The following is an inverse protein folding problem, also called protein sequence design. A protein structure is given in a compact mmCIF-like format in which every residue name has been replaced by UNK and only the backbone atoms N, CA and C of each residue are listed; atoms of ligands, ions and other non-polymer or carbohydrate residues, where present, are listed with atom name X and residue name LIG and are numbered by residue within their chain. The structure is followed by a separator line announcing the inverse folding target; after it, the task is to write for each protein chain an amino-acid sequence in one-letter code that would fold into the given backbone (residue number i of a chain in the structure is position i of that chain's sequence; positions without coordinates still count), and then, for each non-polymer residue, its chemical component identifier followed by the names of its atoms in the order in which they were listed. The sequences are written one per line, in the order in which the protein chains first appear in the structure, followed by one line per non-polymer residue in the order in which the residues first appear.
data_IF_951716129577
#
_entry.id   IF_951716129577
#
_cell.length_a   1.000
_cell.length_b   1.000
_cell.length_c   1.000
_cell.angle_alpha   90.00
_cell.angle_beta   90.00
_cell.angle_gamma   90.00
#
_symmetry.space_group_name_H-M   'P 1'
#
loop_
_entity.id
_entity.type
_entity.pdbx_description
1 polymer ?
#
# COMPACT_ATOMS: atom_id res chain seq x y z
N UNK A 1 13.57 51.71 74.45
CA UNK A 1 11.69 51.83 73.65
C UNK A 1 12.09 52.21 72.16
N UNK A 2 11.23 50.96 71.55
CA UNK A 2 11.14 51.58 70.10
C UNK A 2 11.21 52.06 68.77
N UNK A 3 11.60 51.64 67.95
CA UNK A 3 11.19 50.61 66.79
C UNK A 3 12.11 50.90 65.97
N UNK A 4 12.07 49.51 65.29
CA UNK A 4 13.31 49.52 63.88
C UNK A 4 11.97 49.88 62.67
N UNK A 5 13.09 50.46 61.91
CA UNK A 5 12.74 50.46 60.31
C UNK A 5 11.64 50.04 59.33
N UNK A 6 11.07 50.51 58.72
CA UNK A 6 10.07 49.80 57.75
C UNK A 6 10.84 50.18 56.50
N UNK A 7 11.12 48.90 56.07
CA UNK A 7 11.78 49.29 54.40
C UNK A 7 10.77 47.78 53.83
N UNK A 8 9.72 48.08 53.35
CA UNK A 8 8.93 47.18 51.71
C UNK A 8 9.62 46.43 50.88
N UNK A 9 9.84 45.02 50.98
CA UNK A 9 10.85 44.61 49.76
C UNK A 9 9.72 43.45 49.21
N UNK A 10 9.61 44.25 47.79
CA UNK A 10 8.83 43.92 46.81
C UNK A 10 9.21 42.45 46.26
N UNK A 11 8.59 41.35 46.86
CA UNK A 11 8.40 40.18 46.58
C UNK A 11 8.24 39.95 45.17
N UNK A 12 8.80 39.71 43.52
CA UNK A 12 8.92 39.34 42.09
C UNK A 12 9.41 37.70 42.46
N UNK A 13 7.76 37.65 42.16
CA UNK A 13 7.04 36.08 42.09
C UNK A 13 7.74 35.80 40.41
N UNK A 14 9.03 35.39 40.10
CA UNK A 14 9.63 34.27 38.96
C UNK A 14 8.46 33.45 38.81
N UNK A 15 7.77 32.85 37.73
CA UNK A 15 7.55 31.95 37.42
C UNK A 15 8.93 30.69 37.32
N UNK A 16 8.94 29.64 38.04
CA UNK A 16 9.64 28.78 37.90
C UNK A 16 9.48 28.20 36.59
N UNK A 17 10.16 28.45 35.59
CA UNK A 17 10.04 27.65 34.47
C UNK A 17 10.53 25.98 35.15
N UNK A 18 9.68 24.71 35.33
CA UNK A 18 10.20 23.60 35.62
C UNK A 18 10.51 23.35 34.27
N UNK A 19 11.92 23.36 33.90
CA UNK A 19 12.65 22.49 33.16
C UNK A 19 12.71 21.02 33.51
N UNK A 20 11.45 20.55 32.74
CA UNK A 20 11.15 19.22 32.50
C UNK A 20 12.37 18.47 31.91
N UNK A 21 13.39 18.07 32.51
CA UNK A 21 14.37 17.32 32.35
C UNK A 21 14.30 16.03 32.55
N UNK A 22 13.71 14.97 32.01
CA UNK A 22 13.37 13.59 31.69
C UNK A 22 14.66 13.43 32.46
N UNK A 23 14.54 12.46 33.37
CA UNK A 23 16.01 11.33 33.57
C UNK A 23 16.77 11.00 32.60
N UNK A 24 18.20 10.93 33.31
CA UNK A 24 19.14 10.40 32.07
C UNK A 24 18.74 9.20 31.48
N UNK A 25 18.68 9.02 30.09
CA UNK A 25 18.73 7.74 29.59
C UNK A 25 17.15 7.87 29.25
N UNK A 26 16.52 8.79 29.20
CA UNK A 26 15.12 9.26 29.52
C UNK A 26 14.86 10.55 28.14
N UNK A 27 13.68 10.22 27.57
CA UNK A 27 13.28 11.80 26.69
C UNK A 27 11.97 11.86 26.96
N UNK A 28 11.70 13.16 26.27
CA UNK A 28 10.23 13.57 26.40
C UNK A 28 9.84 13.61 25.09
N UNK A 29 8.63 12.83 25.50
CA UNK A 29 7.90 12.28 24.19
C UNK A 29 6.06 12.75 24.55
N UNK A 30 5.72 13.55 23.68
CA UNK A 30 4.13 14.50 23.80
C UNK A 30 2.93 14.02 22.31
N UNK A 31 2.58 12.89 22.85
CA UNK A 31 1.48 12.03 22.40
C UNK A 31 0.08 12.19 23.10
N UNK A 32 -0.75 13.14 23.15
CA UNK A 32 -2.04 13.74 23.63
C UNK A 32 -1.45 14.10 25.26
N UNK A 33 -0.57 13.96 25.73
CA UNK A 33 0.32 13.94 27.09
C UNK A 33 1.98 14.30 26.53
N UNK A 34 2.42 14.82 27.61
CA UNK A 34 4.13 14.47 27.38
C UNK A 34 4.37 14.22 28.71
N UNK A 35 5.52 12.47 28.21
CA UNK A 35 5.89 11.82 29.31
C UNK A 35 7.62 11.68 29.27
N UNK A 36 8.32 10.88 30.15
CA UNK A 36 9.30 10.48 29.92
C UNK A 36 9.19 9.09 29.77
N UNK A 37 9.49 9.04 28.61
CA UNK A 37 10.10 7.61 27.67
C UNK A 37 11.73 6.95 27.80
N UNK A 38 12.27 5.95 28.13
CA UNK A 38 13.65 5.81 27.68
C UNK A 38 13.64 5.31 25.82
N UNK A 39 12.66 6.03 24.80
CA UNK A 39 12.97 6.24 24.12
C UNK A 39 14.01 7.57 23.37
N UNK A 40 14.36 7.18 22.90
CA UNK A 40 15.83 8.35 21.95
C UNK A 40 14.92 8.92 21.07
N UNK A 41 14.48 9.93 20.56
CA UNK A 41 13.60 10.89 19.91
C UNK A 41 14.78 9.92 18.03
N UNK A 42 15.96 9.94 18.12
CA UNK A 42 16.72 9.00 17.09
C UNK A 42 15.94 7.67 16.96
N UNK A 43 16.01 7.05 18.19
CA UNK A 43 15.45 5.36 18.28
C UNK A 43 14.05 5.37 17.77
N UNK A 44 13.20 6.40 17.98
CA UNK A 44 11.59 6.39 17.59
C UNK A 44 11.67 6.49 16.41
N UNK A 45 12.83 7.19 15.65
CA UNK A 45 12.26 7.37 13.73
C UNK A 45 12.62 5.98 13.66
N UNK A 46 14.09 5.27 14.01
CA UNK A 46 14.41 3.83 13.84
C UNK A 46 13.85 3.10 14.08
N UNK A 47 12.93 2.79 15.49
CA UNK A 47 11.67 1.90 15.43
C UNK A 47 10.41 1.40 14.03
N UNK A 48 10.43 2.78 14.10
CA UNK A 48 9.33 3.09 12.79
C UNK A 48 9.80 2.79 11.31
N UNK A 49 11.38 2.53 11.12
CA UNK A 49 11.40 2.57 9.90
C UNK A 49 11.85 0.79 9.61
N UNK A 50 12.40 0.23 11.34
CA UNK A 50 12.53 -1.08 11.32
C UNK A 50 10.98 -1.82 11.34
N UNK A 51 10.10 -1.02 11.64
CA UNK A 51 8.69 -1.90 11.18
C UNK A 51 7.97 -1.25 9.99
N UNK A 52 8.34 -0.68 9.67
CA UNK A 52 8.25 -0.50 7.87
C UNK A 52 8.83 -1.59 7.12
N UNK A 53 9.97 -1.83 7.54
CA UNK A 53 11.18 -2.87 7.12
C UNK A 53 10.60 -4.01 6.60
N UNK A 54 9.55 -4.62 8.31
CA UNK A 54 9.23 -5.39 8.81
C UNK A 54 8.25 -5.97 8.06
N UNK A 55 7.52 -4.83 8.12
CA UNK A 55 5.63 -4.83 7.15
C UNK A 55 5.92 -5.48 5.83
N UNK A 56 7.40 -4.17 5.34
CA UNK A 56 7.16 -4.68 3.48
C UNK A 56 7.89 -5.70 3.30
N UNK A 57 8.80 -6.11 4.01
CA UNK A 57 9.29 -7.52 3.62
C UNK A 57 8.49 -8.54 3.91
N UNK A 58 7.37 -8.71 5.03
CA UNK A 58 6.29 -9.88 5.23
C UNK A 58 5.42 -9.15 3.95
N UNK A 59 5.10 -8.49 3.46
CA UNK A 59 4.21 -8.25 2.29
C UNK A 59 4.98 -8.79 1.16
N UNK A 60 6.23 -8.57 0.99
CA UNK A 60 6.89 -8.88 -0.13
C UNK A 60 6.84 -10.80 0.19
N UNK A 61 7.17 -11.11 0.93
CA UNK A 61 7.13 -12.64 0.88
C UNK A 61 6.12 -13.45 0.98
N UNK A 62 4.58 -12.61 1.03
CA UNK A 62 3.91 -13.65 1.37
C UNK A 62 2.78 -13.03 -0.14
N UNK A 63 3.51 -12.19 -1.31
CA UNK A 63 3.12 -12.03 -2.33
C UNK A 63 3.86 -13.29 -3.16
N UNK A 64 5.04 -13.44 -2.90
CA UNK A 64 5.73 -14.57 -3.97
C UNK A 64 4.81 -16.00 -3.14
N UNK A 65 4.87 -16.14 -2.18
CA UNK A 65 4.52 -17.39 -1.57
C UNK A 65 2.87 -17.35 -2.44
N UNK A 66 2.30 -16.56 -1.68
CA UNK A 66 0.62 -17.05 -2.82
C UNK A 66 0.93 -17.09 -4.20
N UNK A 67 1.74 -16.33 -4.78
CA UNK A 67 1.99 -16.31 -6.60
C UNK A 67 2.57 -18.14 -6.90
N UNK A 68 3.43 -18.46 -6.14
CA UNK A 68 4.06 -19.82 -6.03
C UNK A 68 3.02 -21.04 -5.80
N UNK A 69 2.04 -20.29 -4.69
CA UNK A 69 1.13 -21.77 -4.58
C UNK A 69 -0.41 -21.40 -5.67
N UNK A 70 -0.54 -20.35 -6.25
CA UNK A 70 -1.40 -20.25 -7.53
C UNK A 70 -0.85 -20.78 -8.57
N UNK A 71 0.31 -20.86 -9.01
CA UNK A 71 0.77 -21.56 -10.26
C UNK A 71 1.05 -22.76 -9.85
N UNK A 72 1.31 -23.51 -8.82
CA UNK A 72 0.93 -25.05 -8.12
C UNK A 72 -0.23 -25.70 -8.35
N UNK A 73 -1.44 -24.80 -8.27
CA UNK A 73 -2.91 -25.27 -8.18
C UNK A 73 -3.23 -24.60 -10.01
N UNK A 74 -2.44 -24.41 -10.38
CA UNK A 74 -2.15 -24.12 -12.44
C UNK A 74 -2.99 -22.98 -12.31
N UNK A 75 -2.59 -22.26 -13.52
CA UNK A 75 -3.15 -20.98 -13.95
C UNK A 75 -2.76 -21.17 -15.58
N UNK A 76 -4.07 -20.19 -16.01
CA UNK A 76 -3.99 -19.94 -17.47
C UNK A 76 -3.39 -18.65 -18.00
N UNK A 77 -3.56 -18.91 -19.88
CA UNK A 77 -2.92 -17.02 -20.19
C UNK A 77 -3.90 -16.60 -20.48
N UNK A 78 -3.72 -14.66 -20.34
CA UNK A 78 -5.00 -14.20 -20.74
C UNK A 78 -5.78 -14.95 -22.04
N UNK A 79 -7.56 -14.84 -21.86
CA UNK A 79 -7.98 -15.01 -22.90
C UNK A 79 -7.42 -14.14 -24.41
N UNK A 80 -7.68 -14.77 -24.94
CA UNK A 80 -6.90 -14.18 -26.78
C UNK A 80 -7.85 -13.20 -27.06
N UNK A 81 -9.17 -12.59 -26.59
CA UNK A 81 -9.92 -12.13 -26.65
C UNK A 81 -9.87 -10.76 -26.12
N UNK A 82 -9.28 -11.04 -24.90
CA UNK A 82 -9.47 -9.81 -23.95
C UNK A 82 -8.01 -9.65 -24.31
N UNK A 83 -7.06 -9.89 -24.76
CA UNK A 83 -5.35 -10.06 -24.74
C UNK A 83 -5.52 -8.87 -26.46
N UNK A 84 -5.76 -9.07 -27.16
CA UNK A 84 -5.70 -8.10 -28.55
C UNK A 84 -6.60 -6.77 -28.30
N UNK A 85 -7.31 -6.77 -27.32
CA UNK A 85 -7.98 -5.74 -27.15
C UNK A 85 -6.89 -4.72 -26.07
N UNK A 86 -6.35 -4.83 -25.17
CA UNK A 86 -5.11 -4.93 -24.40
C UNK A 86 -3.71 -4.19 -25.02
N UNK A 87 -3.91 -5.23 -26.29
CA UNK A 87 -2.71 -4.54 -27.13
C UNK A 87 -1.70 -3.39 -27.22
N UNK A 88 -3.11 -2.35 -27.05
CA UNK A 88 -3.00 -1.05 -27.47
C UNK A 88 -2.34 -0.42 -26.59
N UNK A 89 -2.60 -1.31 -25.19
CA UNK A 89 -2.29 -0.01 -24.13
C UNK A 89 -1.07 -0.90 -22.88
N UNK A 90 -0.59 -1.60 -23.69
CA UNK A 90 0.51 -2.65 -22.46
C UNK A 90 1.47 -3.32 -23.82
N UNK A 91 2.50 -3.54 -23.29
CA UNK A 91 3.93 -4.33 -24.02
C UNK A 91 3.43 -5.19 -24.37
N UNK A 92 3.61 -6.16 -24.97
CA UNK A 92 3.56 -7.52 -25.09
C UNK A 92 4.52 -8.59 -24.16
N UNK A 93 5.67 -7.79 -23.35
CA UNK A 93 6.29 -8.35 -22.39
C UNK A 93 5.21 -8.07 -20.76
N UNK A 94 4.87 -7.59 -21.14
CA UNK A 94 3.55 -7.26 -19.61
C UNK A 94 2.25 -8.52 -19.96
N UNK A 95 2.00 -8.25 -21.06
CA UNK A 95 0.61 -9.34 -21.82
C UNK A 95 1.37 -10.59 -22.07
N UNK A 96 2.30 -10.54 -22.22
CA UNK A 96 3.04 -12.14 -22.34
C UNK A 96 3.19 -12.85 -20.68
N UNK A 97 3.72 -12.42 -19.91
CA UNK A 97 3.96 -12.66 -18.41
C UNK A 97 2.83 -13.23 -17.63
N UNK A 98 1.59 -12.32 -17.74
CA UNK A 98 0.36 -12.39 -17.19
C UNK A 98 -0.20 -13.73 -17.15
N UNK A 99 -0.13 -14.37 -16.41
CA UNK A 99 -1.06 -15.42 -15.61
C UNK A 99 -2.63 -15.12 -15.21
N UNK A 100 -3.93 -16.22 -15.21
CA UNK A 100 -4.95 -15.97 -14.60
C UNK A 100 -5.36 -17.13 -13.98
N UNK A 101 -5.86 -17.25 -12.71
CA UNK A 101 -6.68 -17.95 -12.26
C UNK A 101 -8.70 -17.41 -11.65
N UNK A 102 -8.96 -18.03 -11.32
CA UNK A 102 -10.11 -17.87 -10.69
C UNK A 102 -10.50 -18.38 -9.16
N UNK A 103 -9.99 -17.83 -8.33
CA UNK A 103 -9.78 -18.15 -7.21
C UNK A 103 -10.80 -18.93 -6.19
N UNK A 104 -10.40 -19.38 -5.33
CA UNK A 104 -11.65 -19.94 -4.07
C UNK A 104 -12.10 -18.84 -2.87
N UNK A 105 -12.55 -19.59 -2.04
CA UNK A 105 -12.92 -18.16 -1.19
C UNK A 105 -12.04 -18.40 -0.32
N UNK A 106 -10.90 -18.97 -0.16
CA UNK A 106 -9.78 -19.18 0.78
C UNK A 106 -8.49 -18.56 -0.13
N UNK A 107 -8.04 -18.06 -1.45
CA UNK A 107 -7.26 -18.12 -2.10
C UNK A 107 -7.88 -16.44 -2.01
N UNK A 108 -8.65 -15.99 -2.37
CA UNK A 108 -9.45 -14.51 -2.38
C UNK A 108 -9.30 -13.48 -1.15
N UNK A 109 -9.49 -14.73 0.32
CA UNK A 109 -9.70 -14.81 1.66
C UNK A 109 -7.81 -14.19 1.72
N UNK A 110 -7.15 -14.91 1.46
CA UNK A 110 -5.79 -14.45 1.82
C UNK A 110 -4.77 -13.29 0.97
N UNK A 111 -5.99 -13.24 -0.74
CA UNK A 111 -5.12 -12.08 -0.87
C UNK A 111 -5.92 -10.82 -0.56
N UNK A 112 -6.97 -10.79 -0.09
CA UNK A 112 -7.66 -9.56 0.43
C UNK A 112 -7.28 -9.17 1.87
N UNK A 113 -6.64 -10.24 2.32
CA UNK A 113 -5.96 -9.95 3.67
C UNK A 113 -4.69 -9.42 3.57
N UNK A 114 -3.97 -10.06 2.46
CA UNK A 114 -2.69 -8.79 1.82
C UNK A 114 -2.60 -7.28 1.75
N UNK A 115 -3.98 -7.21 1.09
CA UNK A 115 -4.17 -6.18 0.57
C UNK A 115 -5.18 -5.00 1.52
N UNK A 116 -5.12 -5.70 2.72
CA UNK A 116 -6.46 -4.85 3.40
C UNK A 116 -7.57 -4.37 2.82
N UNK A 117 -8.24 -4.99 1.64
CA UNK A 117 -9.33 -4.24 0.82
C UNK A 117 -9.96 -5.46 0.71
N UNK A 118 -11.37 -5.10 0.96
CA UNK A 118 -12.58 -6.44 1.83
C UNK A 118 -13.09 -6.61 -0.04
N UNK A 119 -13.37 -5.10 -1.14
CA UNK A 119 -14.11 -5.64 -1.94
C UNK A 119 -13.26 -5.64 -3.65
N UNK A 120 -12.52 -6.30 -3.46
CA UNK A 120 -11.84 -6.36 -5.04
C UNK A 120 -11.96 -7.55 -5.78
N UNK A 121 -12.44 -7.60 -7.14
CA UNK A 121 -12.77 -8.26 -8.00
C UNK A 121 -11.97 -9.73 -8.75
N UNK A 122 -10.23 -8.56 -8.72
CA UNK A 122 -8.98 -9.40 -8.52
C UNK A 122 -7.97 -9.01 -8.19
N UNK A 123 -7.02 -9.83 -7.91
CA UNK A 123 -6.04 -9.34 -7.07
C UNK A 123 -4.40 -9.60 -7.79
N UNK A 124 -3.56 -8.80 -8.29
CA UNK A 124 -2.56 -8.97 -8.96
C UNK A 124 -1.68 -9.83 -7.89
N UNK A 125 -1.05 -11.32 -7.86
CA UNK A 125 0.47 -11.31 -7.61
C UNK A 125 1.10 -11.49 -8.28
N UNK A 126 2.32 -10.23 -8.50
CA UNK A 126 3.60 -10.43 -9.42
C UNK A 126 2.72 -10.63 -10.69
N UNK A 127 2.93 -11.86 -11.56
CA UNK A 127 2.24 -12.00 -12.83
C UNK A 127 1.12 -12.95 -12.82
N UNK A 128 0.85 -13.12 -11.55
CA UNK A 128 -0.87 -13.74 -11.66
C UNK A 128 -1.49 -13.33 -10.92
N UNK A 129 -2.82 -12.89 -11.37
CA UNK A 129 -3.91 -12.62 -11.48
C UNK A 129 -5.25 -13.32 -10.56
N UNK A 130 -5.54 -13.33 -9.75
CA UNK A 130 -6.57 -13.78 -8.80
C UNK A 130 -7.61 -12.84 -8.95
N UNK A 131 -8.83 -13.56 -9.66
CA UNK A 131 -9.89 -13.45 -10.27
C UNK A 131 -11.16 -14.01 -9.30
N UNK A 132 -12.00 -13.33 -8.59
CA UNK A 132 -12.93 -13.41 -7.88
C UNK A 132 -13.94 -14.79 -8.64
N UNK A 133 -14.69 -13.67 -9.59
CA UNK A 133 -15.62 -14.45 -10.72
C UNK A 133 -14.67 -14.78 -11.75
N UNK A 134 -15.48 -15.81 -12.47
CA UNK A 134 -14.62 -16.52 -14.08
C UNK A 134 -15.69 -15.29 -15.21
N UNK A 135 -16.89 -15.10 -14.80
CA UNK A 135 -17.70 -13.80 -15.52
C UNK A 135 -16.35 -12.45 -15.72
N UNK A 136 -15.82 -11.94 -14.63
CA UNK A 136 -14.50 -10.75 -14.57
C UNK A 136 -13.40 -11.53 -15.37
N UNK A 137 -12.89 -12.71 -14.97
CA UNK A 137 -11.76 -12.90 -15.93
C UNK A 137 -12.32 -13.00 -17.44
N UNK A 138 -13.00 -13.46 -17.63
CA UNK A 138 -13.66 -13.82 -19.04
C UNK A 138 -14.27 -12.41 -19.78
N UNK A 139 -14.69 -11.49 -19.61
CA UNK A 139 -15.49 -10.44 -19.94
C UNK A 139 -14.82 -8.97 -19.54
N UNK A 140 -14.26 -8.70 -18.29
CA UNK A 140 -13.84 -7.61 -17.72
C UNK A 140 -12.79 -7.09 -18.52
N UNK A 141 -12.66 -7.08 -19.67
CA UNK A 141 -11.14 -6.05 -20.02
C UNK A 141 -11.11 -4.85 -19.40
N UNK A 142 -11.82 -4.35 -18.70
CA UNK A 142 -11.49 -3.15 -18.41
C UNK A 142 -10.40 -3.51 -17.32
N UNK A 143 -11.39 -4.24 -16.26
CA UNK A 143 -10.14 -4.87 -14.91
C UNK A 143 -9.20 -5.32 -15.16
N UNK A 144 -9.24 -6.48 -16.27
CA UNK A 144 -7.92 -6.84 -16.77
C UNK A 144 -6.57 -5.79 -16.98
N UNK A 145 -7.21 -4.44 -17.20
CA UNK A 145 -6.31 -3.07 -17.82
C UNK A 145 -5.85 -2.68 -16.35
N UNK A 146 -6.84 -2.76 -14.92
CA UNK A 146 -6.57 -2.67 -13.98
C UNK A 146 -5.06 -3.64 -13.70
N UNK A 147 -4.85 -4.66 -13.69
CA UNK A 147 -4.39 -5.85 -13.08
C UNK A 147 -3.21 -5.93 -14.03
N UNK A 148 -3.15 -5.70 -15.05
CA UNK A 148 -2.40 -5.29 -15.82
C UNK A 148 -1.16 -4.39 -15.32
N UNK A 149 -1.78 -3.62 -14.82
CA UNK A 149 -0.82 -2.33 -14.34
C UNK A 149 0.10 -2.52 -13.45
N UNK A 150 -0.54 -3.80 -12.29
CA UNK A 150 0.25 -4.01 -11.30
C UNK A 150 1.10 -5.10 -11.60
N UNK A 151 0.96 -5.80 -12.87
CA UNK A 151 2.15 -6.86 -13.60
C UNK A 151 2.85 -5.84 -14.21
N UNK A 152 2.54 -4.99 -15.03
CA UNK A 152 3.72 -4.08 -14.73
C UNK A 152 4.50 -3.32 -14.33
N UNK A 153 4.20 -2.63 -12.82
CA UNK A 153 4.85 -2.10 -11.80
C UNK A 153 5.35 -3.31 -11.43
N UNK A 154 4.90 -4.89 -11.34
CA UNK A 154 5.66 -5.29 -10.17
C UNK A 154 7.09 -5.99 -11.60
N UNK A 155 7.12 -6.02 -12.31
CA UNK A 155 8.42 -5.56 -13.65
C UNK A 155 9.21 -4.72 -13.90
N UNK A 156 8.80 -3.26 -13.47
CA UNK A 156 9.63 -2.16 -13.34
C UNK A 156 9.95 -2.11 -11.94
N UNK A 157 9.52 -2.70 -10.83
CA UNK A 157 9.93 -2.16 -9.35
C UNK A 157 10.58 -2.94 -8.58
N UNK A 158 10.19 -4.44 -9.31
CA UNK A 158 10.52 -5.63 -8.31
C UNK A 158 9.79 -5.86 -7.09
N UNK A 159 8.89 -6.88 -6.59
CA UNK A 159 8.01 -7.53 -5.62
C UNK A 159 8.90 -6.54 -3.90
N UNK A 160 9.94 -6.33 -3.99
CA UNK A 160 10.29 -5.67 -2.52
C UNK A 160 9.96 -3.97 -2.66
N UNK A 161 10.40 -3.09 -3.69
CA UNK A 161 9.78 -2.30 -3.95
C UNK A 161 8.69 -1.84 -3.96
N UNK A 162 7.82 -2.99 -5.01
CA UNK A 162 6.38 -2.42 -5.26
C UNK A 162 5.70 -2.60 -3.25
N UNK A 163 6.50 -3.91 -2.33
CA UNK A 163 5.71 -4.06 -1.31
C UNK A 163 5.60 -2.61 -0.51
N UNK A 164 7.01 -1.98 -0.54
CA UNK A 164 7.73 -1.04 0.45
C UNK A 164 6.40 -0.12 -0.22
N UNK A 165 6.53 0.35 -1.36
CA UNK A 165 5.43 1.23 -1.78
C UNK A 165 3.57 0.99 -1.19
N UNK A 166 3.75 -0.18 -1.88
CA UNK A 166 2.12 0.08 -1.40
C UNK A 166 2.07 -0.10 0.37
N UNK A 167 3.07 -0.57 1.13
CA UNK A 167 3.10 -0.91 2.55
C UNK A 167 2.79 0.79 3.11
N UNK A 168 3.58 1.50 2.43
CA UNK A 168 3.71 3.39 3.11
C UNK A 168 2.42 4.06 2.24
N UNK A 169 2.14 3.85 1.00
CA UNK A 169 1.12 4.56 0.40
C UNK A 169 0.64 3.66 -0.97
N UNK A 170 -0.41 3.11 -0.87
CA UNK A 170 -1.34 2.18 -1.82
C UNK A 170 -1.68 3.28 -3.16
N UNK A 171 -2.17 3.79 -2.68
CA UNK A 171 -2.57 5.30 -3.68
C UNK A 171 -1.72 5.76 -4.95
N UNK A 172 -0.66 5.61 -4.82
CA UNK A 172 0.68 5.66 -5.29
C UNK A 172 1.00 4.66 -6.38
N UNK A 173 0.45 3.06 -6.53
CA UNK A 173 -0.08 1.51 -7.04
C UNK A 173 -1.34 1.95 -7.92
N UNK A 174 -2.55 2.47 -6.57
CA UNK A 174 -3.69 1.92 -7.68
C UNK A 174 -4.18 2.89 -8.29
N UNK A 175 -3.91 4.25 -7.82
CA UNK A 175 -4.06 5.33 -8.71
C UNK A 175 -3.82 4.91 -10.59
N UNK A 176 -2.34 4.78 -10.72
CA UNK A 176 -2.32 4.64 -12.26
C UNK A 176 -3.37 3.09 -12.37
N UNK A 177 -3.48 2.30 -11.61
CA UNK A 177 -4.09 1.43 -12.61
C UNK A 177 -5.71 1.36 -12.19
N UNK A 178 -6.74 2.27 -11.32
CA UNK A 178 -7.77 2.93 -11.80
C UNK A 178 -7.84 3.66 -12.74
N UNK A 179 -7.04 4.63 -13.17
CA UNK A 179 -6.92 5.68 -14.20
C UNK A 179 -6.89 4.56 -15.93
N UNK A 180 -5.99 3.53 -15.77
CA UNK A 180 -6.29 3.41 -17.19
C UNK A 180 -7.33 2.30 -17.25
N UNK A 181 -7.70 1.81 -16.41
CA UNK A 181 -9.04 0.91 -16.43
C UNK A 181 -10.15 1.74 -16.46
N UNK A 182 -10.28 3.14 -16.33
CA UNK A 182 -11.36 3.77 -16.65
C UNK A 182 -11.29 4.19 -18.64
N UNK A 183 -10.04 4.76 -18.88
CA UNK A 183 -9.48 5.05 -20.34
C UNK A 183 -9.73 3.87 -20.95
N UNK A 184 -9.97 2.55 -20.39
CA UNK A 184 -9.78 1.41 -21.40
C UNK A 184 -11.79 1.38 -21.29
N UNK A 185 -12.21 1.33 -20.06
CA UNK A 185 -13.65 1.56 -20.13
C UNK A 185 -14.48 2.53 -21.39
N UNK A 186 -13.70 3.84 -21.08
CA UNK A 186 -13.87 4.75 -22.30
C UNK A 186 -13.98 4.12 -23.57
N UNK A 187 -12.57 3.73 -23.89
CA UNK A 187 -12.49 3.45 -25.68
C UNK A 187 -13.57 2.13 -25.41
N UNK A 188 -13.66 0.87 -24.80
CA UNK A 188 -14.86 0.17 -25.05
C UNK A 188 -16.40 0.79 -25.37
N UNK A 189 -17.07 1.42 -24.59
CA UNK A 189 -17.98 2.26 -24.79
C UNK A 189 -18.32 3.04 -26.17
N UNK A 190 -17.10 3.89 -26.50
CA UNK A 190 -16.76 4.35 -27.71
C UNK A 190 -16.27 3.54 -29.08
N UNK A 191 -16.19 2.17 -28.92
CA UNK A 191 -16.47 1.39 -29.60
C UNK A 191 -17.41 0.84 -29.93
N UNK A 192 -18.27 0.47 -28.70
CA UNK A 192 -19.25 -0.24 -28.58
C UNK A 192 -20.66 0.88 -29.80
N UNK A 193 -20.50 2.12 -29.60
CA UNK A 193 -21.22 3.35 -29.62
C UNK A 193 -21.04 3.47 -31.37
N UNK A 194 -19.94 2.87 -32.07
CA UNK A 194 -19.52 3.21 -33.08
C UNK A 194 -19.22 4.73 -33.18
N UNK A 195 -18.72 5.02 -32.39
CA UNK A 195 -17.94 6.66 -32.04
C UNK A 195 -16.66 6.48 -32.23
N UNK A 196 -15.71 5.22 -32.24
CA UNK A 196 -13.93 5.44 -32.51
C UNK A 196 -13.83 5.21 -33.73
N UNK A 197 -13.38 6.15 -34.72
CA UNK A 197 -13.37 6.50 -35.74
C UNK A 197 -11.62 5.75 -36.01
#
# INVERSE_FOLDING_TARGET
MKRASLLLGLALALPALAENTCPPGQYQVCLMGCFCAPIDPGQAGQVLKDVELMASGSLAFALRQARDEATTNGTEPIPLHIRAQLEPWYDFAVLDAARYRVGDEQQVSAANALLQNPDVNAVTLVDTIIFRHAQDAEDNVALWAHELKHVQQYQELGVEEFARRYTRNYEDLEGPAYKVEAEVAKALREKRSGQAR
#
